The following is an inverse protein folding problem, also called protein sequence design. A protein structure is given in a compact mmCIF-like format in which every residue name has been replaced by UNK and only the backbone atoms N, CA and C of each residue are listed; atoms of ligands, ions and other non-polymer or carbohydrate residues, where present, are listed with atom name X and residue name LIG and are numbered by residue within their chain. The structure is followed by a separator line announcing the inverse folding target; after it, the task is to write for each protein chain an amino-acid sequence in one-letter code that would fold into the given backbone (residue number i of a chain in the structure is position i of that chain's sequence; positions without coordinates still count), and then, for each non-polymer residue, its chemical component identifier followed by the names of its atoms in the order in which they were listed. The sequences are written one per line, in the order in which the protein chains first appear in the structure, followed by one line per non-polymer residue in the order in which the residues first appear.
data_IF_194511775684
#
_entry.id   IF_194511775684
#
_cell.length_a   1.000
_cell.length_b   1.000
_cell.length_c   1.000
_cell.angle_alpha   90.00
_cell.angle_beta   90.00
_cell.angle_gamma   90.00
#
_symmetry.space_group_name_H-M   'P 1'
#
loop_
_entity.id
_entity.type
_entity.pdbx_description
1 polymer ?
#
# COMPACT_ATOMS: atom_id res chain seq x y z
N UNK A 1 -24.73 -21.98 -25.88
CA UNK A 1 -22.83 -22.07 -25.87
C UNK A 1 -22.82 -23.47 -25.36
N UNK A 2 -22.34 -24.02 -26.61
CA UNK A 2 -21.81 -26.23 -26.51
C UNK A 2 -21.02 -26.40 -25.77
N UNK A 3 -20.66 -25.61 -24.83
CA UNK A 3 -19.84 -26.45 -23.70
C UNK A 3 -20.24 -26.87 -22.20
N UNK A 4 -20.46 -27.92 -22.87
CA UNK A 4 -21.71 -28.58 -21.32
C UNK A 4 -21.00 -30.13 -21.41
N UNK A 5 -21.04 -30.95 -20.16
CA UNK A 5 -20.76 -31.87 -19.79
C UNK A 5 -21.80 -33.10 -20.55
N UNK A 6 -22.89 -32.40 -20.88
CA UNK A 6 -23.52 -34.03 -21.72
C UNK A 6 -22.89 -33.72 -23.69
N UNK A 7 -22.15 -32.79 -23.78
CA UNK A 7 -21.85 -32.59 -25.31
C UNK A 7 -20.19 -33.45 -25.51
N UNK A 8 -19.74 -33.21 -24.02
CA UNK A 8 -18.29 -34.42 -24.15
C UNK A 8 -18.57 -36.28 -24.94
N UNK A 9 -17.79 -36.00 -25.82
CA UNK A 9 -17.35 -37.50 -26.44
C UNK A 9 -18.28 -37.71 -27.44
N UNK A 10 -19.09 -36.52 -27.74
CA UNK A 10 -20.10 -36.96 -28.35
C UNK A 10 -19.79 -35.65 -30.07
N UNK A 11 -21.02 -36.21 -31.23
CA UNK A 11 -20.68 -35.20 -32.48
C UNK A 11 -21.61 -34.46 -32.44
N UNK A 12 -21.66 -32.79 -32.23
CA UNK A 12 -22.97 -32.35 -32.20
C UNK A 12 -22.66 -31.30 -33.60
N UNK A 13 -23.54 -30.33 -33.53
CA UNK A 13 -23.93 -29.59 -34.18
C UNK A 13 -23.91 -27.99 -33.86
N UNK A 14 -23.34 -27.23 -33.59
CA UNK A 14 -23.58 -25.94 -32.45
C UNK A 14 -24.72 -24.97 -33.79
N UNK A 15 -25.85 -24.48 -32.65
CA UNK A 15 -26.95 -23.64 -33.10
C UNK A 15 -26.00 -22.48 -33.36
N UNK A 16 -26.38 -21.44 -33.96
CA UNK A 16 -26.18 -19.89 -33.57
C UNK A 16 -25.90 -18.86 -32.34
N UNK A 17 -27.47 -19.62 -31.74
CA UNK A 17 -26.74 -19.81 -30.18
C UNK A 17 -25.73 -20.17 -29.45
N UNK A 18 -25.46 -21.32 -29.62
CA UNK A 18 -24.37 -21.56 -28.52
C UNK A 18 -23.19 -20.50 -29.18
N UNK A 19 -23.33 -20.32 -30.34
CA UNK A 19 -21.71 -18.96 -30.87
C UNK A 19 -22.22 -17.27 -30.26
N UNK A 20 -23.39 -17.45 -29.40
CA UNK A 20 -23.67 -16.44 -28.68
C UNK A 20 -24.21 -15.13 -29.79
N UNK A 21 -24.45 -15.48 -30.80
CA UNK A 21 -24.85 -14.67 -32.30
C UNK A 21 -25.72 -13.64 -31.72
N UNK A 22 -26.66 -13.78 -31.30
CA UNK A 22 -27.56 -12.62 -30.76
C UNK A 22 -26.49 -11.44 -30.02
N UNK A 23 -25.31 -11.51 -29.51
CA UNK A 23 -24.53 -10.25 -28.84
C UNK A 23 -23.68 -10.12 -29.71
N UNK A 24 -23.61 -10.28 -31.10
CA UNK A 24 -22.88 -10.08 -32.24
C UNK A 24 -22.87 -8.81 -32.74
N UNK A 25 -21.64 -7.64 -33.01
CA UNK A 25 -21.98 -6.21 -33.61
C UNK A 25 -22.24 -6.46 -34.98
N UNK A 26 -23.67 -5.70 -35.65
CA UNK A 26 -23.90 -5.85 -37.20
C UNK A 26 -22.70 -6.37 -38.07
N UNK A 27 -21.81 -6.15 -38.11
CA UNK A 27 -20.58 -6.39 -39.05
C UNK A 27 -20.30 -7.59 -38.77
N UNK A 28 -19.51 -7.91 -37.25
CA UNK A 28 -19.39 -9.56 -37.02
C UNK A 28 -20.33 -10.51 -37.53
N UNK A 29 -21.59 -10.39 -37.27
CA UNK A 29 -22.94 -10.68 -37.57
C UNK A 29 -22.79 -11.23 -38.83
N UNK A 30 -22.75 -10.14 -39.55
CA UNK A 30 -22.88 -10.70 -41.10
C UNK A 30 -22.02 -11.70 -41.59
N UNK A 31 -20.33 -11.73 -40.87
CA UNK A 31 -19.38 -11.98 -41.61
C UNK A 31 -19.66 -13.42 -40.61
N UNK A 32 -20.14 -14.04 -39.92
CA UNK A 32 -20.15 -14.98 -38.81
C UNK A 32 -21.55 -15.63 -39.66
N UNK A 33 -22.49 -14.98 -39.99
CA UNK A 33 -23.74 -16.02 -40.93
C UNK A 33 -23.27 -16.63 -42.00
N UNK A 34 -22.28 -15.74 -42.56
CA UNK A 34 -22.02 -16.65 -44.16
C UNK A 34 -20.70 -17.76 -43.75
N UNK A 35 -20.53 -17.22 -42.79
CA UNK A 35 -19.42 -18.86 -42.21
C UNK A 35 -20.19 -19.67 -41.67
N UNK A 36 -20.92 -19.32 -41.07
CA UNK A 36 -21.67 -20.65 -40.34
C UNK A 36 -23.25 -21.49 -41.27
N UNK A 37 -23.51 -20.76 -42.24
CA UNK A 37 -24.09 -21.30 -43.34
C UNK A 37 -23.09 -22.55 -44.46
N UNK A 38 -22.21 -22.23 -44.41
CA UNK A 38 -21.00 -22.83 -45.06
C UNK A 38 -20.48 -23.96 -44.05
N UNK A 39 -20.99 -24.08 -42.62
CA UNK A 39 -20.03 -24.61 -41.92
C UNK A 39 -21.24 -25.14 -40.59
N UNK A 40 -22.65 -24.93 -41.08
CA UNK A 40 -23.55 -25.49 -39.75
C UNK A 40 -23.45 -27.11 -39.89
N UNK A 41 -23.00 -27.85 -41.34
CA UNK A 41 -23.33 -29.59 -41.15
C UNK A 41 -22.07 -30.20 -40.91
N UNK A 42 -21.21 -29.47 -40.53
CA UNK A 42 -20.17 -30.23 -39.76
C UNK A 42 -20.22 -30.68 -38.78
N UNK A 43 -19.57 -31.80 -38.61
CA UNK A 43 -19.85 -32.29 -37.47
C UNK A 43 -19.12 -31.63 -36.31
N UNK A 44 -19.23 -30.96 -35.28
CA UNK A 44 -18.66 -30.86 -34.03
C UNK A 44 -18.01 -31.34 -32.66
N UNK A 45 -16.73 -31.96 -32.69
CA UNK A 45 -16.35 -32.97 -31.49
C UNK A 45 -15.86 -32.13 -30.89
N UNK A 46 -16.59 -31.44 -29.74
CA UNK A 46 -16.21 -30.46 -28.64
C UNK A 46 -14.62 -31.26 -27.78
N UNK A 47 -14.69 -32.49 -27.64
CA UNK A 47 -13.38 -32.58 -26.82
C UNK A 47 -11.58 -32.07 -28.14
N UNK A 48 -12.16 -32.58 -29.34
CA UNK A 48 -10.84 -32.08 -30.07
C UNK A 48 -10.97 -30.56 -30.55
N UNK A 49 -11.95 -29.93 -30.46
CA UNK A 49 -12.23 -28.29 -30.88
C UNK A 49 -11.54 -28.17 -29.53
N UNK A 50 -11.44 -28.21 -28.21
CA UNK A 50 -11.21 -27.81 -27.02
C UNK A 50 -9.74 -28.14 -27.29
N UNK A 51 -9.32 -29.37 -27.12
CA UNK A 51 -7.80 -29.87 -27.59
C UNK A 51 -6.62 -28.93 -28.60
N UNK A 52 -7.53 -28.63 -29.42
CA UNK A 52 -6.93 -28.21 -30.49
C UNK A 52 -7.25 -26.54 -29.98
N UNK A 53 -8.14 -26.25 -29.94
CA UNK A 53 -7.64 -24.55 -29.27
C UNK A 53 -6.48 -24.23 -28.15
N UNK A 54 -6.99 -25.18 -27.02
CA UNK A 54 -5.82 -25.70 -25.86
C UNK A 54 -4.25 -24.91 -26.73
N UNK A 55 -4.12 -25.97 -27.33
CA UNK A 55 -2.58 -26.17 -28.57
C UNK A 55 -2.58 -24.88 -28.58
N UNK A 56 -3.20 -24.81 -29.12
CA UNK A 56 -3.01 -23.11 -30.23
C UNK A 56 -3.00 -22.06 -29.38
N UNK A 57 -3.67 -21.75 -28.34
CA UNK A 57 -3.72 -20.88 -27.20
C UNK A 57 -2.54 -20.82 -26.68
N UNK A 58 -1.59 -22.03 -26.22
CA UNK A 58 -0.02 -22.13 -25.94
C UNK A 58 0.82 -22.44 -26.80
N UNK A 59 1.04 -22.48 -27.56
CA UNK A 59 1.87 -21.69 -28.99
C UNK A 59 1.76 -20.83 -29.16
N UNK A 60 0.51 -19.76 -29.07
CA UNK A 60 0.38 -18.54 -29.52
C UNK A 60 1.39 -17.56 -28.53
N UNK A 61 0.78 -18.15 -27.07
CA UNK A 61 1.23 -17.42 -26.24
C UNK A 61 3.05 -17.80 -25.81
N UNK A 62 3.32 -18.87 -25.99
CA UNK A 62 5.02 -19.36 -26.35
C UNK A 62 5.82 -18.17 -27.43
N UNK A 63 4.75 -18.01 -28.71
CA UNK A 63 5.24 -17.19 -29.55
C UNK A 63 5.73 -15.62 -29.16
N UNK A 64 4.61 -15.04 -28.53
CA UNK A 64 4.27 -14.33 -28.07
C UNK A 64 5.11 -13.55 -27.03
N UNK A 65 5.75 -14.78 -25.62
CA UNK A 65 6.32 -14.91 -25.17
C UNK A 65 8.24 -14.58 -25.84
N UNK A 66 8.32 -15.48 -26.98
CA UNK A 66 9.80 -15.53 -27.56
C UNK A 66 10.00 -14.25 -28.15
N UNK A 67 8.90 -13.35 -28.31
CA UNK A 67 8.71 -11.93 -29.20
C UNK A 67 8.81 -11.10 -28.22
N UNK A 68 8.12 -11.14 -27.20
CA UNK A 68 8.42 -10.04 -25.94
C UNK A 68 10.23 -10.20 -24.96
N UNK A 69 10.26 -11.36 -25.03
CA UNK A 69 11.98 -11.57 -24.68
C UNK A 69 12.72 -10.70 -25.58
N UNK A 70 12.65 -11.11 -26.86
CA UNK A 70 13.84 -10.76 -28.04
C UNK A 70 13.61 -9.11 -28.14
N UNK A 71 12.40 -8.00 -28.12
CA UNK A 71 12.29 -7.32 -28.41
C UNK A 71 12.19 -6.65 -27.12
N UNK A 72 12.02 -6.53 -25.84
CA UNK A 72 12.97 -6.47 -24.81
C UNK A 72 14.33 -6.72 -24.48
N UNK A 73 14.65 -7.43 -24.91
CA UNK A 73 16.43 -7.74 -24.57
C UNK A 73 16.87 -6.64 -25.75
N UNK A 74 16.43 -6.10 -26.63
CA UNK A 74 16.63 -5.03 -28.00
C UNK A 74 16.44 -4.03 -27.34
N UNK A 75 15.20 -3.62 -26.95
CA UNK A 75 15.16 -2.06 -26.47
C UNK A 75 15.65 -1.95 -24.93
N UNK A 76 16.29 -2.66 -24.05
CA UNK A 76 17.23 -2.41 -23.17
C UNK A 76 18.36 -3.04 -23.77
N UNK A 77 19.07 -2.55 -24.20
CA UNK A 77 20.64 -2.75 -24.75
C UNK A 77 20.86 -1.40 -23.84
N UNK A 78 22.52 -1.63 -23.47
CA UNK A 78 22.98 -0.72 -23.08
C UNK A 78 24.33 -0.13 -23.32
N UNK A 79 24.21 1.04 -24.25
CA UNK A 79 25.84 0.99 -24.87
C UNK A 79 26.74 1.90 -24.52
N UNK A 80 28.04 1.82 -24.28
CA UNK A 80 29.36 3.15 -23.72
C UNK A 80 28.28 4.03 -23.89
N UNK A 81 28.70 4.84 -22.66
CA UNK A 81 28.56 6.54 -22.58
C UNK A 81 27.10 6.90 -22.55
N UNK A 82 26.26 6.30 -22.39
CA UNK A 82 24.63 6.32 -22.01
C UNK A 82 24.50 6.89 -20.29
N UNK A 83 23.56 7.76 -20.82
CA UNK A 83 23.49 8.59 -19.32
C UNK A 83 22.46 8.12 -18.12
N UNK A 84 22.76 7.44 -17.47
CA UNK A 84 22.27 6.37 -15.97
C UNK A 84 23.15 6.00 -14.99
N UNK A 85 22.54 5.32 -13.60
CA UNK A 85 23.88 5.16 -12.77
C UNK A 85 24.93 4.52 -13.07
N UNK A 86 24.14 3.24 -13.42
CA UNK A 86 25.68 2.34 -13.95
C UNK A 86 26.36 3.36 -15.12
N UNK A 87 27.57 2.82 -15.35
CA UNK A 87 28.89 2.86 -16.35
C UNK A 87 28.82 1.96 -17.49
N UNK A 88 28.46 0.49 -16.46
CA UNK A 88 28.72 -0.50 -17.90
C UNK A 88 27.97 -0.66 -18.73
N UNK A 89 28.14 -0.83 -20.23
CA UNK A 89 27.18 -1.84 -20.76
C UNK A 89 27.55 -2.99 -20.43
N UNK A 90 25.43 -3.50 -21.39
CA UNK A 90 25.11 -5.28 -21.38
C UNK A 90 24.33 -4.72 -22.41
N UNK A 91 24.02 -6.56 -23.06
CA UNK A 91 23.40 -6.61 -23.96
C UNK A 91 21.92 -6.43 -23.89
N UNK A 92 21.31 -6.11 -22.62
CA UNK A 92 20.07 -5.92 -22.65
C UNK A 92 19.88 -6.73 -21.12
N UNK A 93 18.63 -6.75 -20.98
CA UNK A 93 17.87 -7.09 -20.02
C UNK A 93 16.88 -8.47 -20.23
N UNK A 94 17.19 -9.43 -19.81
CA UNK A 94 16.29 -10.53 -19.88
C UNK A 94 15.41 -11.01 -19.15
N UNK A 95 13.60 -10.52 -19.86
CA UNK A 95 11.94 -10.64 -19.05
C UNK A 95 11.99 -12.08 -18.30
N UNK A 96 12.97 -13.33 -18.70
CA UNK A 96 12.55 -14.44 -17.62
C UNK A 96 13.48 -14.90 -16.79
N UNK A 97 14.52 -14.34 -17.18
CA UNK A 97 15.60 -14.88 -15.80
C UNK A 97 16.01 -13.51 -15.00
N UNK A 98 15.48 -12.44 -15.41
CA UNK A 98 16.21 -11.38 -14.27
C UNK A 98 15.19 -10.59 -13.14
N UNK A 99 13.79 -10.97 -13.35
CA UNK A 99 12.57 -10.45 -12.66
C UNK A 99 11.72 -11.33 -13.19
N UNK A 100 10.59 -11.82 -12.07
CA UNK A 100 9.52 -12.95 -12.22
C UNK A 100 8.30 -11.75 -12.86
N UNK A 101 8.32 -10.31 -12.51
CA UNK A 101 6.91 -9.38 -12.95
C UNK A 101 7.67 -9.10 -14.28
N UNK A 102 5.97 -8.05 -15.20
CA UNK A 102 6.20 -7.16 -16.12
C UNK A 102 7.41 -5.86 -15.15
N UNK A 103 6.49 -5.39 -14.15
CA UNK A 103 6.63 -4.61 -13.41
C UNK A 103 7.86 -4.32 -12.79
N UNK A 104 8.73 -6.29 -12.01
CA UNK A 104 10.08 -6.01 -11.98
C UNK A 104 10.97 -5.49 -12.63
N UNK A 105 10.85 -6.04 -13.35
CA UNK A 105 11.65 -5.96 -15.25
C UNK A 105 11.53 -4.45 -15.87
N UNK A 106 10.31 -3.75 -15.81
CA UNK A 106 9.93 -2.24 -16.13
C UNK A 106 10.72 -1.25 -15.02
N UNK A 107 10.92 -1.70 -13.76
CA UNK A 107 11.60 -1.10 -12.55
C UNK A 107 13.04 -1.32 -12.37
N UNK A 108 13.30 -2.18 -12.88
CA UNK A 108 15.14 -2.65 -13.44
C UNK A 108 15.72 -2.15 -14.57
N UNK A 109 14.95 -2.13 -15.48
CA UNK A 109 15.37 -1.20 -17.13
C UNK A 109 15.24 -0.06 -16.33
N UNK A 110 14.39 0.87 -15.59
CA UNK A 110 14.17 2.19 -15.53
C UNK A 110 15.61 2.18 -14.53
N UNK A 111 15.91 1.82 -13.68
CA UNK A 111 17.11 1.84 -12.95
C UNK A 111 18.58 1.72 -13.27
N UNK A 112 18.36 0.64 -14.45
CA UNK A 112 19.84 0.32 -15.32
C UNK A 112 19.97 1.61 -16.29
N UNK A 113 19.05 1.97 -16.59
CA UNK A 113 19.44 2.48 -18.14
C UNK A 113 19.02 3.88 -18.05
N UNK A 114 18.09 4.20 -16.97
CA UNK A 114 17.33 5.63 -17.57
C UNK A 114 17.83 6.52 -16.20
N UNK A 115 17.55 6.35 -14.64
CA UNK A 115 18.06 6.87 -13.35
C UNK A 115 19.26 7.08 -13.37
N UNK A 116 19.10 8.38 -12.99
CA UNK A 116 20.66 9.12 -13.11
C UNK A 116 21.06 8.82 -11.62
N UNK A 117 22.66 9.34 -11.66
CA UNK A 117 23.14 8.91 -10.09
C UNK A 117 22.59 10.09 -8.97
N UNK A 118 22.31 9.96 -7.75
CA UNK A 118 22.26 10.59 -6.79
C UNK A 118 20.60 11.51 -7.44
N UNK A 119 20.01 10.95 -7.89
CA UNK A 119 18.60 11.31 -8.53
C UNK A 119 17.21 11.29 -7.41
N UNK A 120 17.19 10.26 -7.58
CA UNK A 120 16.00 9.89 -6.33
C UNK A 120 16.74 9.57 -4.87
N UNK A 121 16.08 10.06 -3.90
CA UNK A 121 16.80 9.50 -2.46
C UNK A 121 16.41 8.14 -2.25
N UNK A 122 17.27 7.77 -1.41
CA UNK A 122 17.76 6.27 -0.82
C UNK A 122 16.64 6.69 0.51
N UNK A 123 15.63 6.30 0.79
CA UNK A 123 15.24 7.14 2.13
C UNK A 123 16.00 6.16 3.18
N UNK A 124 16.37 6.78 4.13
CA UNK A 124 17.47 5.78 5.67
C UNK A 124 16.28 4.77 6.24
N UNK A 125 16.89 3.53 6.58
CA UNK A 125 16.26 2.61 7.32
C UNK A 125 15.29 3.09 8.57
N UNK A 126 15.81 3.92 9.28
CA UNK A 126 14.82 4.51 10.10
C UNK A 126 13.88 5.74 9.89
N UNK A 127 13.92 6.05 8.52
CA UNK A 127 13.31 7.26 7.78
C UNK A 127 14.17 8.25 7.87
N UNK A 128 13.14 9.41 7.98
CA UNK A 128 14.01 10.75 7.54
C UNK A 128 14.03 11.33 8.86
N UNK A 129 13.02 11.12 10.12
CA UNK A 129 13.34 12.20 11.22
C UNK A 129 13.91 11.26 11.81
N UNK A 130 15.21 11.71 12.69
CA UNK A 130 16.43 11.60 13.36
C UNK A 130 15.55 11.35 14.73
N UNK A 131 14.91 10.55 14.84
CA UNK A 131 14.51 10.76 16.41
C UNK A 131 15.37 9.10 16.44
N UNK A 132 15.88 9.33 17.46
CA UNK A 132 16.90 8.16 18.39
C UNK A 132 16.05 7.51 19.26
N UNK A 133 15.33 6.64 18.48
CA UNK A 133 14.45 5.78 18.91
C UNK A 133 14.08 4.88 18.09
N UNK A 134 14.02 3.60 18.18
CA UNK A 134 13.02 2.46 17.12
C UNK A 134 11.95 1.55 18.18
N UNK A 135 11.39 3.06 18.85
CA UNK A 135 10.04 2.84 19.65
C UNK A 135 8.79 2.49 18.70
N UNK A 136 8.05 1.14 18.82
CA UNK A 136 6.69 0.92 18.16
C UNK A 136 5.41 1.55 19.13
N UNK A 137 4.86 2.49 17.86
CA UNK A 137 3.30 2.59 18.23
C UNK A 137 2.60 1.87 19.12
N UNK A 138 3.08 0.22 19.32
CA UNK A 138 2.24 -0.45 19.92
C UNK A 138 2.58 0.12 21.71
N UNK A 139 4.09 0.37 21.76
CA UNK A 139 4.97 0.71 23.00
C UNK A 139 4.17 1.87 23.62
N UNK A 140 4.22 3.22 22.60
CA UNK A 140 3.74 4.46 22.47
C UNK A 140 2.09 4.32 23.49
N UNK A 141 1.19 3.29 22.92
CA UNK A 141 -0.44 3.47 23.21
C UNK A 141 -0.31 2.47 24.90
N UNK A 142 1.02 1.70 24.84
CA UNK A 142 0.36 0.86 25.98
C UNK A 142 1.34 1.85 26.82
N UNK A 143 2.44 2.66 26.92
CA UNK A 143 2.68 3.86 28.11
C UNK A 143 1.49 4.48 28.52
N UNK A 144 0.74 5.52 27.31
CA UNK A 144 -0.10 6.39 27.58
C UNK A 144 -1.39 5.55 28.72
N UNK A 145 -2.13 4.21 28.04
CA UNK A 145 -2.51 3.20 28.84
C UNK A 145 -2.52 3.50 30.54
N UNK A 146 -0.68 2.68 30.37
CA UNK A 146 -0.11 2.28 31.67
C UNK A 146 -0.17 3.67 32.32
N UNK A 147 0.24 4.87 31.98
CA UNK A 147 0.26 6.23 32.86
C UNK A 147 -0.90 6.59 33.46
N UNK A 148 -2.13 6.08 32.73
CA UNK A 148 -3.76 6.82 32.75
C UNK A 148 -4.35 5.67 34.10
N UNK A 149 -3.96 4.07 33.74
CA UNK A 149 -4.54 2.98 34.41
C UNK A 149 -3.60 3.74 36.09
N UNK A 150 -2.47 3.70 36.32
CA UNK A 150 -1.71 3.80 37.02
C UNK A 150 -1.25 4.85 38.06
N UNK A 151 -1.73 6.31 37.18
CA UNK A 151 -1.30 7.31 38.01
C UNK A 151 0.26 7.21 37.65
N UNK A 152 0.37 7.32 36.77
CA UNK A 152 2.20 7.15 37.07
C UNK A 152 2.81 7.92 35.47
N UNK A 153 4.04 8.72 35.56
CA UNK A 153 4.44 9.47 34.45
C UNK A 153 5.74 8.07 33.71
N UNK A 154 5.77 7.75 32.36
CA UNK A 154 5.88 7.02 31.96
C UNK A 154 7.07 7.84 30.72
N UNK A 155 7.98 7.99 31.02
CA UNK A 155 9.29 8.68 29.70
C UNK A 155 9.52 7.35 29.01
N UNK A 156 9.74 7.83 27.65
CA UNK A 156 9.58 7.29 26.34
C UNK A 156 9.97 8.31 25.63
N UNK A 157 10.12 8.09 24.09
CA UNK A 157 10.81 8.78 23.36
C UNK A 157 10.70 10.05 22.66
N UNK A 158 9.19 10.02 22.94
CA UNK A 158 8.28 11.29 22.59
C UNK A 158 8.72 12.16 24.25
N UNK A 159 9.04 12.14 25.37
CA UNK A 159 9.68 13.04 26.21
C UNK A 159 10.50 13.74 26.40
N UNK A 160 11.14 14.94 27.08
CA UNK A 160 11.72 15.92 26.61
C UNK A 160 13.22 15.60 27.10
N UNK A 161 13.42 14.41 27.63
CA UNK A 161 15.05 13.54 27.44
C UNK A 161 14.82 12.37 26.73
N UNK A 162 13.91 12.06 26.00
CA UNK A 162 13.98 11.02 25.00
C UNK A 162 13.67 9.50 25.86
N UNK A 163 14.30 8.52 25.56
CA UNK A 163 14.06 7.39 26.30
C UNK A 163 15.40 7.14 27.35
N UNK A 164 14.69 6.20 28.37
CA UNK A 164 16.05 6.63 29.85
C UNK A 164 16.73 5.51 29.07
N UNK A 165 18.10 6.03 29.30
CA UNK A 165 19.57 5.59 29.03
C UNK A 165 20.04 4.51 30.51
N UNK A 166 20.27 3.39 30.34
CA UNK A 166 21.08 2.77 31.64
C UNK A 166 22.13 2.62 30.79
N UNK A 167 23.18 3.01 31.12
CA UNK A 167 24.62 2.42 30.80
C UNK A 167 24.52 2.99 28.44
N UNK A 168 25.00 1.46 27.82
CA UNK A 168 24.73 1.65 27.25
C UNK A 168 23.48 1.34 26.50
N UNK A 169 22.37 1.22 27.25
CA UNK A 169 21.31 0.42 26.63
C UNK A 169 19.83 1.54 26.95
N UNK A 170 19.13 1.68 26.12
CA UNK A 170 17.83 2.56 26.32
C UNK A 170 16.62 1.23 26.73
N UNK A 171 16.13 1.80 27.62
CA UNK A 171 14.68 1.26 27.76
C UNK A 171 13.41 2.02 27.05
N UNK A 172 12.60 1.29 26.67
CA UNK A 172 11.08 1.40 25.93
C UNK A 172 10.41 2.88 27.32
N UNK A 173 10.24 2.13 27.73
CA UNK A 173 9.53 3.10 29.12
C UNK A 173 10.14 3.14 30.51
N UNK A 174 10.20 4.34 31.12
CA UNK A 174 11.02 4.35 32.40
C UNK A 174 9.99 5.31 33.22
N UNK A 175 9.59 4.79 34.41
CA UNK A 175 8.21 4.89 35.57
C UNK A 175 8.32 6.58 36.23
N UNK A 176 8.83 7.31 36.24
CA UNK A 176 9.45 8.46 37.25
C UNK A 176 9.20 8.20 38.54
N UNK A 177 8.30 7.94 38.93
CA UNK A 177 7.77 8.66 40.19
C UNK A 177 8.17 7.10 41.02
N UNK A 178 8.57 6.20 40.66
CA UNK A 178 8.94 4.77 40.97
C UNK A 178 10.37 4.00 41.03
N UNK A 179 11.07 5.00 39.83
CA UNK A 179 12.56 4.50 39.30
C UNK A 179 12.78 3.11 38.88
N UNK A 180 11.19 2.65 37.76
CA UNK A 180 11.86 1.10 37.15
C UNK A 180 11.31 1.45 35.33
N UNK A 181 11.90 0.04 34.99
CA UNK A 181 12.22 0.38 33.49
C UNK A 181 10.86 -0.53 33.36
N UNK A 182 10.15 -0.25 31.81
CA UNK A 182 9.32 -0.93 31.23
C UNK A 182 9.51 -1.49 29.73
N UNK A 183 9.45 -2.42 29.76
CA UNK A 183 9.91 -3.43 28.04
C UNK A 183 8.72 -3.49 27.38
N UNK A 184 8.78 -3.30 26.14
CA UNK A 184 7.49 -3.91 24.94
C UNK A 184 8.31 -5.02 24.24
N UNK A 185 8.14 -6.06 24.11
CA UNK A 185 9.20 -6.90 23.30
C UNK A 185 8.13 -7.45 22.11
N UNK A 186 8.75 -6.99 21.16
CA UNK A 186 7.53 -7.44 19.95
C UNK A 186 8.12 -8.97 19.69
N UNK A 187 7.12 -9.41 19.60
CA UNK A 187 7.35 -11.02 19.46
C UNK A 187 8.24 -11.76 18.59
N UNK A 188 8.22 -11.25 17.61
CA UNK A 188 9.22 -11.49 16.46
C UNK A 188 10.34 -10.83 16.67
N UNK A 189 10.71 -9.67 16.74
CA UNK A 189 11.80 -9.35 17.42
C UNK A 189 12.70 -9.75 18.23
N UNK A 190 12.27 -9.96 19.45
CA UNK A 190 13.15 -10.71 20.99
C UNK A 190 12.68 -11.85 20.99
N UNK A 191 11.90 -12.97 19.61
CA UNK A 191 11.36 -14.52 19.90
C UNK A 191 10.94 -15.15 21.03
N UNK A 192 9.53 -14.36 21.31
CA UNK A 192 8.78 -14.73 22.09
C UNK A 192 8.28 -16.06 22.59
N UNK A 193 8.24 -16.63 23.74
CA UNK A 193 8.29 -18.22 24.34
C UNK A 193 7.12 -18.43 24.01
N UNK A 194 6.24 -17.97 23.80
CA UNK A 194 4.91 -18.42 23.81
C UNK A 194 4.69 -18.55 22.56
N UNK A 195 5.24 -17.39 21.54
CA UNK A 195 4.53 -17.59 20.28
C UNK A 195 5.80 -18.65 19.48
N UNK A 196 6.88 -18.37 19.65
CA UNK A 196 7.94 -19.60 19.03
C UNK A 196 8.79 -20.28 20.30
N UNK A 197 8.13 -21.42 20.35
CA UNK A 197 8.22 -21.78 21.52
C UNK A 197 9.51 -22.87 20.97
N UNK A 198 9.92 -22.97 19.68
CA UNK A 198 11.38 -23.87 19.01
C UNK A 198 12.29 -22.09 19.10
N UNK A 199 13.38 -22.53 19.17
CA UNK A 199 14.72 -21.80 19.47
C UNK A 199 15.46 -21.91 18.69
N UNK A 200 15.49 -23.32 17.62
CA UNK A 200 15.82 -22.82 16.00
C UNK A 200 14.49 -22.04 14.92
N UNK A 201 13.52 -22.13 15.64
CA UNK A 201 12.66 -21.00 14.37
C UNK A 201 13.38 -19.77 13.92
N UNK A 202 13.91 -19.49 12.37
CA UNK A 202 14.10 -18.89 11.97
C UNK A 202 13.28 -17.44 11.69
N UNK A 203 13.51 -16.58 12.49
CA UNK A 203 12.55 -14.88 12.12
C UNK A 203 12.81 -14.32 10.80
N UNK A 204 12.13 -13.87 10.62
CA UNK A 204 12.67 -12.35 9.20
C UNK A 204 13.40 -11.92 9.41
N UNK A 205 14.17 -11.91 10.44
CA UNK A 205 15.12 -10.90 10.32
C UNK A 205 16.64 -12.12 9.86
N UNK A 206 16.50 -13.54 9.93
CA UNK A 206 17.45 -14.53 9.72
C UNK A 206 17.94 -14.68 10.97
N UNK A 207 17.76 -14.52 12.01
CA UNK A 207 18.20 -15.11 13.24
C UNK A 207 16.99 -16.11 13.64
N UNK A 208 17.71 -16.73 14.61
CA UNK A 208 16.95 -17.94 15.35
C UNK A 208 16.31 -17.19 16.71
N UNK A 209 15.26 -17.54 16.79
CA UNK A 209 14.60 -17.16 17.95
C UNK A 209 15.33 -17.33 19.39
N UNK A 210 15.58 -18.51 19.69
CA UNK A 210 16.98 -18.68 20.35
C UNK A 210 17.71 -18.07 20.80
N UNK A 211 18.62 -17.08 19.76
CA UNK A 211 19.51 -16.47 19.58
C UNK A 211 18.91 -14.97 20.34
N UNK A 212 17.64 -14.72 19.61
CA UNK A 212 17.52 -13.27 20.45
C UNK A 212 16.59 -13.15 21.32
N UNK A 213 16.34 -14.44 22.20
CA UNK A 213 16.33 -14.57 23.92
C UNK A 213 17.09 -14.68 24.53
N UNK A 214 18.84 -15.46 23.48
CA UNK A 214 19.88 -15.31 24.47
C UNK A 214 20.34 -13.74 24.74
N UNK A 215 20.42 -12.82 23.73
CA UNK A 215 20.43 -11.74 22.97
C UNK A 215 19.89 -10.63 24.44
N UNK A 216 19.06 -10.32 24.00
CA UNK A 216 17.93 -9.92 25.13
C UNK A 216 18.13 -10.25 27.04
N UNK A 217 18.29 -11.10 27.01
CA UNK A 217 18.74 -12.38 28.63
C UNK A 217 20.03 -11.38 29.18
N UNK A 218 20.84 -11.43 28.09
CA UNK A 218 22.07 -10.66 28.59
C UNK A 218 22.40 -9.31 28.36
N UNK A 219 21.32 -8.50 27.67
CA UNK A 219 20.76 -7.12 27.90
C UNK A 219 20.18 -6.68 29.45
N UNK A 220 18.98 -7.90 29.52
CA UNK A 220 18.31 -7.32 31.02
C UNK A 220 19.06 -7.81 31.98
N UNK A 221 20.36 -8.59 31.76
CA UNK A 221 20.92 -9.12 32.71
C UNK A 221 21.80 -7.50 33.00
N UNK A 222 22.76 -6.94 32.50
CA UNK A 222 23.11 -5.97 32.31
C UNK A 222 22.58 -4.61 32.53
N UNK A 223 21.07 -4.44 32.76
CA UNK A 223 20.32 -3.90 32.78
C UNK A 223 19.82 -3.60 34.60
N UNK A 224 19.42 -4.77 34.68
CA UNK A 224 18.98 -5.49 35.82
C UNK A 224 20.50 -5.16 36.93
N UNK A 225 21.40 -5.35 36.88
CA UNK A 225 22.72 -5.18 37.41
C UNK A 225 23.06 -3.18 38.01
N UNK A 226 22.18 -2.52 37.09
CA UNK A 226 22.15 -1.16 37.32
C UNK A 226 21.13 -0.56 38.30
N UNK A 227 19.86 -1.25 37.39
CA UNK A 227 18.29 -1.02 38.48
C UNK A 227 17.77 -1.96 39.36
N UNK A 228 17.21 -1.46 39.82
CA UNK A 228 16.57 -2.67 40.65
C UNK A 228 15.12 -3.54 40.15
N UNK A 229 14.32 -2.92 38.88
CA UNK A 229 13.16 -3.46 38.46
C UNK A 229 13.15 -3.16 36.97
N UNK A 230 12.98 -4.03 36.01
CA UNK A 230 12.84 -3.97 34.55
C UNK A 230 11.14 -5.14 34.49
N UNK A 231 9.70 -4.52 34.19
CA UNK A 231 8.69 -4.77 34.14
C UNK A 231 8.61 -5.45 32.65
N UNK A 232 8.71 -6.46 31.89
CA UNK A 232 8.66 -7.05 29.76
C UNK A 232 6.96 -7.44 29.88
N UNK A 233 6.47 -6.79 28.82
CA UNK A 233 5.71 -6.83 28.27
C UNK A 233 5.27 -7.48 26.94
N UNK A 234 5.07 -8.85 26.86
CA UNK A 234 5.05 -9.33 25.28
C UNK A 234 3.86 -8.60 24.21
N UNK A 235 4.37 -8.54 23.23
CA UNK A 235 3.28 -7.79 22.19
C UNK A 235 2.04 -8.53 21.89
N UNK A 236 2.34 -10.24 21.96
CA UNK A 236 1.20 -10.91 22.36
C UNK A 236 0.12 -11.06 23.68
N UNK A 237 0.62 -10.89 24.73
CA UNK A 237 -0.09 -10.34 26.00
C UNK A 237 -0.59 -8.76 26.29
N UNK A 238 -0.02 -8.17 25.47
CA UNK A 238 -0.89 -6.53 25.08
C UNK A 238 -2.18 -6.79 24.44
N UNK A 239 -1.65 -7.55 23.11
CA UNK A 239 -3.10 -7.80 22.35
C UNK A 239 -4.09 -8.73 22.95
N UNK A 240 -3.73 -9.51 24.31
CA UNK A 240 -4.58 -10.33 24.69
C UNK A 240 -5.25 -9.56 25.72
N UNK A 241 -4.41 -8.53 26.23
CA UNK A 241 -5.41 -7.39 27.17
C UNK A 241 -6.22 -6.25 26.52
N UNK A 242 -5.72 -6.09 25.42
CA UNK A 242 -6.65 -5.58 24.30
C UNK A 242 -7.96 -6.43 24.23
N UNK A 243 -8.07 -7.22 23.96
CA UNK A 243 -9.11 -8.13 23.74
C UNK A 243 -10.12 -8.40 24.50
N UNK A 244 -9.35 -8.49 26.03
CA UNK A 244 -10.42 -8.39 27.01
C UNK A 244 -10.66 -6.90 27.61
N UNK A 245 -10.27 -6.20 27.66
CA UNK A 245 -10.11 -5.07 28.38
C UNK A 245 -10.57 -3.95 27.19
N UNK A 246 -11.95 -3.61 27.36
CA UNK A 246 -12.43 -2.78 26.42
C UNK A 246 -11.84 -1.16 27.44
N UNK A 247 -11.47 -0.57 28.30
CA UNK A 247 -10.89 0.88 28.61
C UNK A 247 -9.68 0.76 27.66
N UNK A 248 -8.65 -0.22 27.73
CA UNK A 248 -7.67 -0.10 27.31
C UNK A 248 -7.81 0.09 25.55
N UNK A 249 -8.71 -0.80 25.48
CA UNK A 249 -8.78 -0.58 23.44
C UNK A 249 -9.52 0.56 23.34
N UNK A 250 -10.30 1.06 24.36
CA UNK A 250 -10.76 2.85 23.71
C UNK A 250 -9.60 3.56 24.03
N UNK A 251 -8.43 3.84 25.12
CA UNK A 251 -7.60 4.15 24.98
C UNK A 251 -6.69 4.26 23.58
N UNK A 252 -6.04 3.04 23.72
CA UNK A 252 -5.32 2.81 22.38
C UNK A 252 -5.81 3.49 21.29
N UNK A 253 -7.23 3.52 20.85
CA UNK A 253 -7.59 3.97 19.63
C UNK A 253 -7.83 5.96 19.32
N UNK A 254 -8.07 6.23 20.91
CA UNK A 254 -7.97 7.64 20.72
C UNK A 254 -6.08 8.25 20.49
N UNK A 255 -5.11 7.22 20.98
CA UNK A 255 -4.23 8.01 20.66
C UNK A 255 -3.86 8.23 19.36
N UNK A 256 -3.12 9.91 19.71
CA UNK A 256 -2.64 10.48 18.20
C UNK A 256 -1.72 10.56 18.22
N UNK A 257 -1.09 9.53 16.95
CA UNK A 257 0.49 9.58 16.42
C UNK A 257 0.89 10.72 15.72
N UNK A 258 1.76 11.17 16.57
CA UNK A 258 2.14 12.48 16.50
C UNK A 258 3.74 12.36 15.88
N UNK A 259 4.48 10.77 15.85
CA UNK A 259 5.58 10.33 15.56
C UNK A 259 5.99 10.84 14.28
N UNK A 260 7.22 10.03 13.63
CA UNK A 260 7.71 10.17 12.55
C UNK A 260 6.72 9.93 11.54
N UNK A 261 6.69 10.46 9.92
CA UNK A 261 6.39 9.70 8.60
C UNK A 261 6.62 8.70 8.32
N UNK A 262 5.76 7.55 7.87
CA UNK A 262 6.19 6.62 7.47
C UNK A 262 5.44 6.72 6.15
N UNK A 263 6.53 6.75 4.85
CA UNK A 263 6.12 6.73 4.03
C UNK A 263 5.51 5.94 3.26
N UNK A 264 5.69 4.23 3.78
CA UNK A 264 4.92 3.70 3.01
C UNK A 264 3.84 3.97 3.72
N UNK A 265 3.24 4.07 4.65
CA UNK A 265 1.54 4.41 5.23
C UNK A 265 0.80 5.22 4.01
N UNK A 266 1.57 6.10 3.48
CA UNK A 266 0.73 6.81 1.91
C UNK A 266 0.78 6.70 0.77
N UNK A 267 1.65 5.26 0.73
CA UNK A 267 1.03 4.31 -0.37
C UNK A 267 -0.03 3.41 -0.73
N UNK A 268 -0.80 3.72 -1.64
CA UNK A 268 -2.29 3.13 -1.66
C UNK A 268 -2.12 2.77 -3.34
N UNK A 269 -2.76 1.65 -3.84
CA UNK A 269 -3.67 1.28 -4.49
C UNK A 269 -4.64 2.05 -5.36
N UNK A 270 -4.83 1.48 -6.45
CA UNK A 270 -6.27 1.98 -7.30
C UNK A 270 -7.68 2.10 -6.21
N UNK A 271 -7.83 3.04 -6.41
CA UNK A 271 -9.63 3.04 -5.87
C UNK A 271 -10.32 2.27 -6.16
N UNK A 272 -11.12 1.33 -5.47
CA UNK A 272 -12.32 0.61 -6.19
C UNK A 272 -13.31 0.82 -5.18
N UNK A 273 -14.67 1.48 -5.40
CA UNK A 273 -15.95 1.95 -4.60
C UNK A 273 -16.92 1.95 -5.19
N UNK A 274 -17.78 0.76 -5.59
CA UNK A 274 -18.89 0.63 -6.22
C UNK A 274 -19.93 1.51 -5.37
N UNK A 275 -20.99 2.40 -5.61
CA UNK A 275 -22.30 2.83 -5.22
C UNK A 275 -23.09 2.10 -4.94
N UNK A 276 -23.28 0.99 -6.24
CA UNK A 276 -24.23 0.09 -6.41
C UNK A 276 -23.81 -1.33 -6.82
N UNK A 277 -23.61 -2.73 -6.17
CA UNK A 277 -23.32 -3.33 -6.43
C UNK A 277 -23.79 -4.19 -7.56
N UNK A 278 -24.93 -3.96 -8.23
CA UNK A 278 -25.68 -4.57 -9.05
C UNK A 278 -26.66 -3.40 -9.46
N UNK A 279 -27.00 -3.48 -11.15
CA UNK A 279 -27.87 -2.47 -11.30
C UNK A 279 -28.71 -2.84 -12.74
N UNK A 280 -30.35 -3.21 -12.75
CA UNK A 280 -30.83 -3.56 -13.75
C UNK A 280 -31.39 -2.46 -14.43
N UNK A 281 -30.98 -2.40 -15.88
CA UNK A 281 -31.60 -1.15 -16.26
C UNK A 281 -33.03 -1.16 -16.36
N UNK A 282 -33.59 -0.03 -16.27
CA UNK A 282 -35.44 0.08 -17.20
C UNK A 282 -35.53 0.51 -18.16
N UNK A 283 -36.86 0.84 -18.64
CA UNK A 283 -36.79 1.58 -20.17
C UNK A 283 -36.44 2.74 -19.88
N UNK A 284 -35.56 3.33 -21.36
CA UNK A 284 -35.31 4.69 -21.06
C UNK A 284 -33.91 4.92 -20.36
N UNK A 285 -33.27 3.86 -19.85
CA UNK A 285 -31.83 4.28 -19.09
C UNK A 285 -30.83 3.73 -20.08
N UNK A 286 -29.83 4.31 -20.19
CA UNK A 286 -28.64 4.08 -20.71
C UNK A 286 -27.54 3.62 -19.50
N UNK A 287 -26.48 2.87 -19.54
CA UNK A 287 -25.17 2.50 -18.95
C UNK A 287 -24.09 2.90 -19.50
N UNK A 288 -23.15 4.22 -19.29
CA UNK A 288 -22.12 4.12 -20.29
C UNK A 288 -20.89 3.73 -19.22
N UNK A 289 -19.68 3.70 -19.59
CA UNK A 289 -18.98 2.77 -19.45
C UNK A 289 -17.49 4.08 -19.61
N UNK A 290 -16.39 4.42 -19.43
CA UNK A 290 -15.33 5.69 -18.97
C UNK A 290 -14.23 4.76 -18.47
N UNK A 291 -13.29 4.87 -19.01
CA UNK A 291 -12.15 4.32 -18.95
C UNK A 291 -10.49 4.93 -19.40
N UNK A 292 -10.04 5.30 -18.44
CA UNK A 292 -8.63 5.93 -18.73
C UNK A 292 -8.04 5.07 -19.37
N UNK A 293 -7.68 5.00 -21.16
CA UNK A 293 -6.53 4.15 -21.22
C UNK A 293 -4.99 3.80 -21.05
N UNK A 294 -4.25 3.71 -19.95
CA UNK A 294 -3.32 3.43 -19.89
C UNK A 294 -3.36 5.00 -18.62
N UNK A 295 -4.04 4.44 -17.74
CA UNK A 295 -3.76 6.01 -16.66
C UNK A 295 -2.40 6.09 -15.99
N UNK A 296 -1.85 5.19 -15.24
CA UNK A 296 -0.41 5.06 -15.07
C UNK A 296 0.61 5.52 -15.37
N UNK A 297 0.86 4.81 -16.96
CA UNK A 297 1.71 5.60 -17.94
C UNK A 297 1.75 6.95 -18.01
N UNK A 298 0.35 7.72 -18.30
CA UNK A 298 -0.24 9.01 -18.59
C UNK A 298 0.38 9.74 -17.56
N UNK A 299 -0.06 9.43 -16.33
CA UNK A 299 0.33 9.96 -15.11
C UNK A 299 1.99 9.84 -14.52
N UNK A 300 2.76 9.23 -15.41
CA UNK A 300 4.44 9.11 -15.30
C UNK A 300 4.96 10.15 -16.29
N UNK A 301 4.06 10.15 -17.67
CA UNK A 301 4.76 11.05 -18.71
C UNK A 301 4.58 12.50 -17.74
N UNK A 302 3.57 12.64 -17.57
CA UNK A 302 2.46 13.91 -17.38
C UNK A 302 2.75 15.07 -16.45
N UNK A 303 3.70 13.73 -14.71
CA UNK A 303 3.72 14.60 -13.81
C UNK A 303 4.94 15.13 -13.37
N UNK A 304 5.31 16.05 -12.37
CA UNK A 304 6.59 15.99 -12.28
C UNK A 304 6.50 15.63 -11.00
N UNK A 305 7.63 14.54 -10.51
CA UNK A 305 7.66 13.53 -9.26
C UNK A 305 8.79 14.42 -8.63
N UNK A 306 8.74 14.25 -6.86
CA UNK A 306 10.02 14.65 -6.11
C UNK A 306 10.87 14.17 -6.23
N UNK A 307 12.24 14.81 -6.26
CA UNK A 307 13.68 13.80 -6.84
C UNK A 307 14.47 14.60 -5.48
N UNK A 308 15.58 13.91 -4.72
CA UNK A 308 16.29 14.21 -4.07
C UNK A 308 15.73 14.27 -2.40
N UNK A 309 16.84 14.22 -1.73
CA UNK A 309 16.41 14.73 0.04
C UNK A 309 15.45 15.68 0.40
N UNK A 310 14.35 15.16 1.09
CA UNK A 310 13.16 16.88 1.38
C UNK A 310 13.65 17.44 2.06
N UNK A 311 13.10 18.27 2.86
CA UNK A 311 13.43 19.39 3.90
C UNK A 311 12.67 18.32 5.17
N UNK A 312 13.13 17.81 6.60
CA UNK A 312 11.95 17.44 7.48
C UNK A 312 11.94 18.62 8.28
N UNK A 313 10.77 18.81 8.51
CA UNK A 313 10.24 19.60 9.43
C UNK A 313 9.30 18.93 10.32
N UNK A 314 9.82 19.42 11.62
CA UNK A 314 9.27 18.52 12.99
C UNK A 314 8.01 19.58 13.67
N UNK A 315 6.96 20.41 13.61
CA UNK A 315 6.18 20.98 13.71
C UNK A 315 4.88 21.06 15.49
N UNK A 316 4.68 19.85 14.80
CA UNK A 316 3.66 19.48 15.90
C UNK A 316 2.28 21.01 16.61
N UNK A 317 2.24 21.47 15.82
CA UNK A 317 1.49 22.83 15.71
C UNK A 317 -0.56 22.58 14.99
N UNK A 318 -1.13 22.64 16.12
CA UNK A 318 -2.46 23.66 15.70
C UNK A 318 -2.87 24.19 14.59
N UNK A 319 -3.28 24.19 13.59
CA UNK A 319 -3.47 24.63 12.54
C UNK A 319 -5.52 25.08 12.24
N UNK A 320 -5.98 26.03 11.09
CA UNK A 320 -7.20 25.81 10.53
C UNK A 320 -6.83 25.69 9.07
N UNK A 321 -6.36 24.76 8.43
CA UNK A 321 -6.27 24.61 6.90
C UNK A 321 -8.30 24.15 6.36
N UNK A 322 -8.79 24.79 5.79
CA UNK A 322 -9.94 24.83 5.33
C UNK A 322 -10.30 25.19 3.73
N UNK A 323 -8.94 25.74 2.68
CA UNK A 323 -9.02 25.54 1.30
C UNK A 323 -7.39 25.33 0.87
N UNK A 324 -7.11 24.80 -0.35
CA UNK A 324 -5.74 24.10 -0.84
C UNK A 324 -4.92 25.22 -0.26
N UNK A 325 -5.25 26.58 -0.42
CA UNK A 325 -4.63 27.98 -0.41
C UNK A 325 -3.68 27.84 0.92
N UNK A 326 -4.63 27.42 2.21
CA UNK A 326 -3.91 27.28 3.60
C UNK A 326 -2.64 26.03 3.28
N UNK A 327 -2.54 25.72 3.01
CA UNK A 327 -1.32 24.90 2.60
C UNK A 327 0.19 25.15 2.10
N UNK A 328 0.96 25.49 2.58
CA UNK A 328 1.88 26.18 1.96
C UNK A 328 2.77 25.00 1.71
N UNK A 329 2.83 24.36 1.74
CA UNK A 329 3.70 23.00 1.12
C UNK A 329 3.05 22.14 -0.36
N UNK A 330 3.79 22.84 -0.96
CA UNK A 330 3.36 22.53 -2.64
C UNK A 330 3.61 20.90 -3.08
N UNK A 331 4.82 20.54 -2.53
CA UNK A 331 5.62 19.11 -2.75
C UNK A 331 5.77 18.71 -1.86
N UNK A 332 4.89 17.63 -1.20
CA UNK A 332 5.24 17.23 0.34
C UNK A 332 4.71 16.19 0.36
N UNK A 333 5.16 15.32 1.83
CA UNK A 333 4.74 14.54 2.40
C UNK A 333 4.14 14.83 3.38
N UNK A 334 2.92 15.04 4.23
CA UNK A 334 2.80 15.54 5.59
C UNK A 334 1.66 14.73 5.92
N UNK A 335 2.14 14.63 8.01
CA UNK A 335 1.49 14.26 8.54
C UNK A 335 0.57 14.92 8.84
N UNK A 336 -0.70 15.17 9.17
CA UNK A 336 -2.19 16.01 9.53
C UNK A 336 -3.13 15.22 9.99
N UNK A 337 -3.80 16.08 11.03
CA UNK A 337 -5.14 15.61 11.54
C UNK A 337 -6.15 16.10 10.66
N UNK A 338 -6.55 15.36 10.19
CA UNK A 338 -7.89 15.56 9.04
C UNK A 338 -9.26 15.43 10.00
N UNK A 339 -10.03 16.29 9.15
CA UNK A 339 -11.73 16.33 9.64
C UNK A 339 -12.42 16.00 8.54
N UNK A 340 -12.78 15.29 7.95
CA UNK A 340 -14.00 14.97 6.77
C UNK A 340 -15.47 15.74 6.78
N UNK A 341 -15.42 16.43 5.51
CA UNK A 341 -17.21 17.01 5.75
C UNK A 341 -18.34 15.85 5.70
N UNK A 342 -19.38 16.32 6.67
CA UNK A 342 -20.03 15.83 7.17
C UNK A 342 -20.64 14.83 5.93
N UNK A 343 -20.62 15.52 4.92
CA UNK A 343 -21.23 14.52 3.81
C UNK A 343 -20.56 15.42 2.38
N UNK A 344 -20.21 14.08 1.55
CA UNK A 344 -19.50 14.47 0.30
C UNK A 344 -19.80 13.13 -0.67
N UNK A 345 -20.12 13.19 -2.22
CA UNK A 345 -20.06 12.51 -2.68
C UNK A 345 -19.09 11.46 -3.31
N UNK A 346 -17.83 11.63 -3.05
CA UNK A 346 -16.62 11.01 -3.36
C UNK A 346 -15.42 11.14 -2.13
N UNK A 347 -15.44 10.39 -1.08
CA UNK A 347 -14.57 10.56 0.08
C UNK A 347 -13.27 10.79 -0.20
N UNK A 348 -12.05 11.44 0.12
CA UNK A 348 -10.96 11.72 -1.07
C UNK A 348 -9.87 10.92 -0.07
N UNK A 349 -9.96 11.28 1.03
CA UNK A 349 -8.33 10.78 2.16
C UNK A 349 -8.73 9.44 2.50
N UNK A 350 -8.03 8.44 2.26
CA UNK A 350 -8.25 7.19 2.59
C UNK A 350 -7.56 6.50 4.50
N UNK A 351 -8.06 5.84 4.74
CA UNK A 351 -7.59 5.37 6.15
C UNK A 351 -7.47 3.80 6.16
N UNK A 352 -6.29 3.02 6.90
CA UNK A 352 -6.52 1.93 7.12
C UNK A 352 -7.19 1.37 8.47
N UNK A 353 -8.08 0.50 8.28
CA UNK A 353 -8.41 0.07 9.84
C UNK A 353 -7.50 -0.76 10.33
N UNK A 354 -7.04 -1.06 11.60
CA UNK A 354 -5.63 -1.66 12.80
C UNK A 354 -6.00 -3.06 12.58
N UNK A 355 -7.40 -3.41 12.28
CA UNK A 355 -7.35 -4.97 12.55
C UNK A 355 -7.33 -5.78 11.40
N UNK A 356 -7.43 -5.38 10.62
CA UNK A 356 -7.23 -6.16 9.15
C UNK A 356 -6.59 -5.40 8.04
N UNK A 357 -5.90 -4.15 8.32
CA UNK A 357 -5.45 -3.27 7.32
C UNK A 357 -5.93 -2.92 5.49
N UNK A 358 -7.69 -3.14 5.99
CA UNK A 358 -8.59 -2.82 5.06
C UNK A 358 -8.66 -0.97 4.95
N UNK A 359 -8.95 -0.74 3.42
CA UNK A 359 -8.59 0.60 3.10
C UNK A 359 -10.08 0.95 2.86
N UNK A 360 -10.61 2.15 3.54
CA UNK A 360 -11.59 2.62 3.97
C UNK A 360 -11.62 4.36 3.30
N UNK A 361 -12.76 4.84 3.48
CA UNK A 361 -12.63 6.49 2.85
C UNK A 361 -13.81 6.54 3.83
N UNK A 362 -13.71 6.68 4.54
CA UNK A 362 -14.49 7.33 6.19
C UNK A 362 -15.28 8.62 5.78
N UNK A 363 -16.30 8.86 6.32
CA UNK A 363 -16.64 10.17 7.03
C UNK A 363 -16.51 10.49 8.61
N UNK A 364 -16.19 9.25 9.17
CA UNK A 364 -16.02 9.04 10.83
C UNK A 364 -15.11 8.03 11.27
N UNK A 365 -13.92 8.21 11.44
CA UNK A 365 -13.00 7.18 11.96
C UNK A 365 -13.46 6.71 13.04
N UNK A 366 -13.98 7.59 14.22
CA UNK A 366 -14.81 6.26 15.30
C UNK A 366 -16.48 5.32 14.82
N UNK A 367 -17.02 6.02 13.61
CA UNK A 367 -18.05 4.98 13.29
C UNK A 367 -17.31 4.16 12.46
N UNK A 368 -16.08 3.83 11.82
CA UNK A 368 -15.63 3.12 10.74
C UNK A 368 -15.09 1.97 11.80
N UNK A 369 -13.96 2.20 13.25
CA UNK A 369 -13.61 1.71 14.00
C UNK A 369 -14.82 0.65 14.93
N UNK A 370 -16.14 1.52 15.42
CA UNK A 370 -16.96 0.54 16.07
C UNK A 370 -17.32 -0.54 14.98
N UNK A 371 -17.48 -0.11 13.61
CA UNK A 371 -18.77 -0.98 12.59
C UNK A 371 -17.35 -1.28 11.87
N UNK A 372 -16.23 -2.38 12.13
CA UNK A 372 -15.17 -2.33 11.20
C UNK A 372 -16.12 -4.01 10.06
N UNK A 373 -17.00 -4.64 10.59
CA UNK A 373 -17.63 -5.68 9.37
C UNK A 373 -18.37 -4.42 8.45
N UNK A 374 -19.07 -3.64 8.53
CA UNK A 374 -20.27 -2.89 7.56
C UNK A 374 -21.13 -3.01 8.64
N UNK A 375 -22.63 -2.30 8.42
CA UNK A 375 -23.36 -2.57 8.54
C UNK A 375 -24.16 -1.50 7.85
N UNK A 376 -24.90 -2.06 6.83
CA UNK A 376 -26.74 -1.00 6.38
C UNK A 376 -27.47 -0.60 7.30
N UNK A 377 -27.37 0.42 8.49
CA UNK A 377 -27.83 1.15 9.44
C UNK A 377 -28.67 1.83 8.13
N UNK A 378 -30.10 1.78 7.59
CA UNK A 378 -31.10 2.32 6.98
C UNK A 378 -31.55 3.89 8.38
N UNK A 379 -31.18 4.71 7.71
CA UNK A 379 -31.39 6.14 8.52
C UNK A 379 -30.46 6.67 9.62
N UNK A 380 -28.88 5.83 9.29
CA UNK A 380 -27.59 5.98 10.62
C UNK A 380 -27.50 7.38 10.06
N UNK A 381 -27.49 8.31 11.56
CA UNK A 381 -26.35 9.52 11.25
C UNK A 381 -25.47 9.70 12.02
N UNK A 382 -24.54 10.12 11.90
CA UNK A 382 -23.46 10.34 12.81
C UNK A 382 -23.39 11.29 13.43
N UNK A 383 -23.35 10.79 15.32
CA UNK A 383 -23.36 12.12 16.30
C UNK A 383 -22.34 12.39 16.74
N UNK A 384 -20.95 11.86 16.11
CA UNK A 384 -19.43 11.94 16.81
C UNK A 384 -19.17 13.67 16.68
N UNK A 385 -18.48 13.91 17.30
CA UNK A 385 -17.89 15.09 17.15
C UNK A 385 -16.75 15.39 16.64
N UNK A 386 -16.09 16.83 15.26
CA UNK A 386 -15.30 16.58 14.70
C UNK A 386 -13.82 16.10 15.28
N UNK A 387 -13.77 16.31 16.41
CA UNK A 387 -12.40 15.45 16.99
C UNK A 387 -12.74 13.89 16.80
N UNK A 388 -13.65 13.42 17.19
CA UNK A 388 -14.00 12.11 16.91
C UNK A 388 -13.97 11.62 15.57
N UNK A 389 -14.31 12.50 14.65
CA UNK A 389 -14.43 11.80 13.14
C UNK A 389 -13.25 12.30 12.28
N UNK A 390 -12.24 12.64 12.51
CA UNK A 390 -11.08 12.89 12.42
C UNK A 390 -10.04 11.78 12.63
N UNK A 391 -8.47 11.66 11.99
CA UNK A 391 -8.22 11.10 12.38
C UNK A 391 -6.38 11.78 11.84
N UNK A 392 -5.57 10.76 11.89
CA UNK A 392 -4.23 11.20 11.70
C UNK A 392 -3.82 10.63 10.06
N UNK A 393 -3.71 11.35 9.18
CA UNK A 393 -3.39 10.93 7.58
C UNK A 393 -2.42 11.32 7.50
N UNK A 394 -1.35 10.12 7.29
CA UNK A 394 0.02 10.15 6.08
C UNK A 394 -0.73 10.64 4.57
N UNK A 395 -0.06 11.54 3.69
CA UNK A 395 -0.76 12.14 2.51
C UNK A 395 0.52 13.21 2.15
N UNK A 396 0.48 13.30 0.68
CA UNK A 396 0.67 13.65 -0.34
C UNK A 396 0.10 15.36 -0.38
N UNK A 397 0.52 16.62 -0.47
CA UNK A 397 0.44 17.86 -0.77
C UNK A 397 -0.95 17.73 -1.34
N UNK A 398 -0.33 16.83 -3.04
CA UNK A 398 -1.35 17.15 -3.88
C UNK A 398 -2.82 16.62 -3.06
N UNK A 399 -2.69 14.90 -2.77
CA UNK A 399 -4.18 14.34 -2.61
C UNK A 399 -4.51 15.56 -1.26
N UNK A 400 -3.91 15.73 -0.58
CA UNK A 400 -4.24 16.83 1.05
C UNK A 400 -5.32 17.84 0.12
N UNK A 401 -5.04 18.64 -1.10
CA UNK A 401 -4.94 19.76 -1.66
C UNK A 401 -6.66 19.65 -2.00
N UNK A 402 -6.42 18.40 -2.76
CA UNK A 402 -7.85 17.67 -3.17
C UNK A 402 -9.06 17.95 -2.16
N UNK A 403 -8.23 16.88 -1.39
CA UNK A 403 -8.94 16.91 0.28
C UNK A 403 -9.94 18.17 0.75
N UNK A 404 -8.97 19.32 0.97
CA UNK A 404 -9.43 20.60 1.31
C UNK A 404 -10.43 21.25 0.45
N UNK A 405 -10.47 20.94 -0.75
CA UNK A 405 -11.19 21.45 -1.95
C UNK A 405 -12.77 20.96 -1.40
N UNK A 406 -12.52 19.69 -1.33
CA UNK A 406 -13.64 19.00 -0.99
C UNK A 406 -14.11 19.02 0.28
N UNK A 407 -13.62 19.92 0.86
CA UNK A 407 -14.83 20.01 2.68
C UNK A 407 -13.94 19.72 3.76
N UNK A 408 -12.64 18.86 3.47
CA UNK A 408 -12.21 18.45 4.83
C UNK A 408 -11.35 19.80 5.19
N UNK A 409 -11.03 19.41 6.51
CA UNK A 409 -10.18 20.36 7.45
C UNK A 409 -9.07 19.71 8.19
N UNK A 410 -8.15 20.37 8.29
CA UNK A 410 -6.82 20.09 8.64
C UNK A 410 -6.97 21.16 10.35
N UNK A 411 -6.77 20.08 11.54
CA UNK A 411 -6.70 21.15 12.52
C UNK A 411 -5.14 20.67 13.40
N UNK A 412 -4.23 19.72 12.60
CA UNK A 412 -2.80 19.71 13.59
C UNK A 412 -2.27 19.54 12.08
N UNK A 413 -0.60 19.95 11.96
CA UNK A 413 0.52 19.66 11.81
C UNK A 413 1.52 19.05 12.51
N UNK A 414 1.74 17.67 11.74
CA UNK A 414 2.84 17.08 13.17
C UNK A 414 4.14 17.13 12.26
N UNK A 415 4.63 16.65 11.12
CA UNK A 415 5.57 17.06 10.20
C UNK A 415 5.38 17.21 8.80
N UNK A 416 6.61 17.10 8.32
CA UNK A 416 6.70 17.46 7.00
C UNK A 416 8.07 17.03 6.37
N UNK A 417 7.49 16.18 5.46
CA UNK A 417 8.72 15.95 4.48
C UNK A 417 8.26 17.33 2.77
N UNK A 418 9.22 17.83 3.06
CA UNK A 418 8.90 18.71 1.59
C UNK A 418 10.36 19.03 0.92
N UNK A 419 9.78 18.52 -0.50
CA UNK A 419 10.64 18.61 -1.77
C UNK A 419 10.82 20.08 -2.10
N UNK A 420 12.27 20.60 -2.46
CA UNK A 420 12.83 21.88 -2.50
C UNK A 420 12.65 21.62 -4.54
N UNK A 421 12.40 20.40 -4.89
CA UNK A 421 12.84 19.79 -6.66
C UNK A 421 11.93 18.71 -6.85
N UNK A 422 11.74 18.51 -8.28
CA UNK A 422 11.10 18.25 -8.74
C UNK A 422 11.25 18.05 -10.24
N UNK A 423 11.53 16.22 -10.46
CA UNK A 423 11.64 16.34 -12.39
C UNK A 423 10.79 15.70 -12.52
N UNK A 424 10.08 16.45 -14.55
CA UNK A 424 8.81 16.09 -15.30
C UNK A 424 9.70 15.13 -16.20
N UNK A 425 10.64 15.19 -16.19
CA UNK A 425 11.75 14.21 -17.23
C UNK A 425 11.53 13.02 -16.80
N UNK A 426 11.31 12.37 -15.31
CA UNK A 426 12.41 11.20 -14.37
C UNK A 426 11.50 10.34 -15.64
N UNK A 427 10.42 9.87 -15.90
CA UNK A 427 9.55 8.78 -17.12
C UNK A 427 9.29 9.19 -17.98
N UNK A 428 9.64 10.04 -18.57
CA UNK A 428 8.84 10.57 -20.38
C UNK A 428 10.11 9.99 -20.95
N UNK A 429 11.18 9.90 -20.70
CA UNK A 429 12.27 9.49 -21.46
C UNK A 429 12.45 7.77 -21.35
N UNK A 430 12.01 6.91 -20.23
CA UNK A 430 11.79 5.36 -20.18
C UNK A 430 10.31 5.52 -21.38
N UNK A 431 9.35 6.04 -21.25
CA UNK A 431 8.16 5.96 -21.52
C UNK A 431 7.86 6.10 -23.00
N UNK A 432 8.49 7.16 -23.89
CA UNK A 432 8.44 8.15 -25.16
C UNK A 432 9.51 7.37 -26.24
N UNK A 433 10.76 6.45 -25.30
CA UNK A 433 11.71 6.17 -26.07
C UNK A 433 11.67 4.76 -25.96
N UNK A 434 10.84 3.76 -25.18
CA UNK A 434 10.52 2.03 -25.23
C UNK A 434 9.12 1.79 -25.69
N UNK A 435 8.14 2.79 -25.50
CA UNK A 435 6.81 2.43 -25.84
C UNK A 435 6.26 3.50 -26.64
N UNK A 436 6.48 4.97 -27.07
CA UNK A 436 5.83 5.71 -27.66
C UNK A 436 6.33 5.30 -29.37
N UNK A 437 7.55 4.75 -29.49
CA UNK A 437 7.85 4.31 -31.13
C UNK A 437 7.56 2.98 -31.25
N UNK A 438 6.24 2.74 -31.38
CA UNK A 438 5.74 1.57 -32.03
C UNK A 438 3.82 1.41 -31.95
N UNK A 439 3.49 1.36 -33.03
CA UNK A 439 1.72 1.01 -33.06
C UNK A 439 1.96 -0.21 -31.92
N UNK A 440 2.61 -0.87 -31.21
CA UNK A 440 3.06 -2.20 -31.24
C UNK A 440 3.02 -2.59 -30.05
N UNK A 441 3.10 -2.07 -28.70
CA UNK A 441 3.28 -2.73 -27.32
C UNK A 441 1.68 -2.66 -26.99
N UNK A 442 1.32 -3.79 -26.25
CA UNK A 442 0.05 -4.23 -25.81
C UNK A 442 -0.54 -3.54 -24.68
N UNK A 443 -1.69 -2.96 -25.16
CA UNK A 443 -2.55 -2.35 -24.27
C UNK A 443 -2.59 -2.58 -22.90
N UNK A 444 -1.37 -2.30 -21.92
CA UNK A 444 -1.91 -2.85 -20.68
C UNK A 444 -2.91 -2.46 -20.11
#
# INVERSE_FOLDING_TARGET
MANRPENYGKVIYPTKKDYLADGMMPEKRKLFDLWYEQHKNNPFLLDEALASYCTNDVEILMAALIAFRQEFFEVTKRNNGERAASTKPHGGIDVLHDSMTIASVCMRHFRTNHLKEQHLALVPERGYDKVDGNQSLLALRFFKWYSEKYGVTVQNVNSDGGEKRIGKYQLDGWVLEKNYGIEVNGCVWHGCPKCFPNGYELMPNGKTAGYLREHDKNRMEFILSQIARVDVYWECEIHQMLAKDREMRQLFYSYIDDGPIDIRSCFYGGRTGPLKLHHKVKDGERISYYDVTSLYPFINVTTAYPVGHPNVHIINKNVNWTKATDNTYKLAILKVFVIPPRKIDVPVLPMKLEKDARLLFPLCAKCAKMYPEGGVIENYRCTHKDNERGWVSTCTSIELNVALEEGYTVTKLFRVLDYNKSDSELFPTLYLRVYGRKNTFIRI
#
